data_IF_854251969736
#
_entry.id   IF_854251969736
#
_cell.length_a   1.000
_cell.length_b   1.000
_cell.length_c   1.000
_cell.angle_alpha   90.00
_cell.angle_beta   90.00
_cell.angle_gamma   90.00
#
_symmetry.space_group_name_H-M   'P 1'
#
loop_
_entity.id
_entity.type
_entity.pdbx_description
1 polymer ?
#
# COMPACT_ATOMS: atom_id res chain seq x y z
N UNK A 1 -12.65 -2.81 -2.50
CA UNK A 1 -12.01 -1.46 -1.72
C UNK A 1 -11.92 -0.27 -2.66
N UNK A 2 -11.90 0.62 -2.15
CA UNK A 2 -12.06 2.01 -3.17
C UNK A 2 -10.28 1.97 -3.28
N UNK A 3 -10.02 2.98 -4.47
CA UNK A 3 -8.74 2.99 -4.76
C UNK A 3 -8.31 4.42 -3.54
N UNK A 4 -6.56 4.43 -3.37
CA UNK A 4 -5.94 5.50 -2.75
C UNK A 4 -4.66 5.95 -3.12
N UNK A 5 -5.03 7.13 -3.98
CA UNK A 5 -3.78 8.11 -4.62
C UNK A 5 -2.77 8.28 -3.21
N UNK A 6 -1.55 7.88 -3.65
CA UNK A 6 -0.45 8.31 -2.47
C UNK A 6 0.34 9.12 -3.82
N UNK A 7 0.69 10.42 -2.74
CA UNK A 7 1.25 11.60 -3.34
C UNK A 7 2.89 11.32 -2.63
N UNK A 8 3.68 10.55 -2.90
CA UNK A 8 4.86 10.45 -2.47
C UNK A 8 6.27 11.22 -2.78
N UNK A 9 7.29 10.64 -2.42
CA UNK A 9 8.61 11.34 -3.21
C UNK A 9 9.36 12.39 -2.48
N UNK A 10 8.38 12.56 -0.97
CA UNK A 10 8.82 13.90 -0.03
C UNK A 10 9.01 12.98 1.30
N UNK A 11 10.22 11.88 1.41
CA UNK A 11 11.30 11.39 0.85
C UNK A 11 10.35 10.33 -0.34
N UNK A 12 11.30 9.41 -1.32
CA UNK A 12 11.24 8.23 -2.11
C UNK A 12 10.98 6.86 -0.53
N UNK A 13 12.06 6.93 0.05
CA UNK A 13 12.29 6.11 1.38
C UNK A 13 11.04 5.93 1.94
N UNK A 14 10.57 6.82 2.52
CA UNK A 14 9.26 6.64 3.28
C UNK A 14 7.91 6.68 2.57
N UNK A 15 7.72 6.60 1.12
CA UNK A 15 7.11 6.19 0.39
C UNK A 15 7.10 5.05 0.16
N UNK A 16 8.41 3.76 -0.17
CA UNK A 16 8.09 2.61 -0.29
C UNK A 16 7.84 1.93 0.81
N UNK A 17 7.47 2.93 2.70
CA UNK A 17 7.44 2.30 3.81
C UNK A 17 5.84 2.12 3.44
N UNK A 18 5.22 3.07 3.07
CA UNK A 18 3.73 3.44 3.04
C UNK A 18 3.41 1.83 2.40
N UNK A 19 4.17 2.05 0.76
CA UNK A 19 3.66 1.16 -0.63
C UNK A 19 3.14 -0.42 0.33
N UNK A 20 4.80 -0.49 1.28
CA UNK A 20 4.37 -1.70 1.83
C UNK A 20 3.81 -2.19 2.86
N UNK A 21 3.77 -1.18 3.97
CA UNK A 21 2.34 -1.44 5.03
C UNK A 21 0.99 -1.69 4.39
N UNK A 22 0.81 -0.63 3.04
CA UNK A 22 -1.01 -0.69 2.93
C UNK A 22 -0.79 -2.26 2.35
N UNK A 23 -0.19 -2.86 1.38
CA UNK A 23 -0.11 -4.25 0.24
C UNK A 23 -0.28 -4.85 1.62
N UNK A 24 0.66 -5.30 2.40
CA UNK A 24 1.08 -6.05 3.96
C UNK A 24 -0.66 -6.16 4.53
N UNK A 25 -1.09 -5.14 4.94
CA UNK A 25 -2.66 -4.93 6.08
C UNK A 25 -3.28 -5.81 5.09
N UNK A 26 -3.60 -5.05 3.69
CA UNK A 26 -5.01 -5.60 2.67
C UNK A 26 -4.11 -6.97 2.16
N UNK A 27 -3.53 -7.93 2.45
CA UNK A 27 -2.67 -9.29 2.50
C UNK A 27 -3.56 -9.92 3.31
N UNK A 28 -3.32 -9.10 4.38
CA UNK A 28 -3.48 -9.88 6.09
C UNK A 28 -5.12 -9.79 6.01
N UNK A 29 -5.52 -9.00 5.50
CA UNK A 29 -7.46 -9.20 6.25
C UNK A 29 -8.04 -9.68 4.99
N UNK A 30 -7.59 -9.23 3.71
CA UNK A 30 -8.44 -10.26 2.46
C UNK A 30 -7.72 -11.58 1.88
N UNK A 31 -6.50 -12.17 2.53
CA UNK A 31 -5.51 -13.17 1.99
C UNK A 31 -5.16 -13.18 0.52
N UNK A 32 -5.11 -14.68 -0.01
CA UNK A 32 -5.19 -15.00 -0.99
C UNK A 32 -4.37 -14.11 -2.76
N UNK A 33 -3.08 -13.37 -2.20
CA UNK A 33 -2.20 -12.62 -2.84
C UNK A 33 -3.18 -11.20 -3.47
N UNK A 34 -4.20 -10.36 -2.41
CA UNK A 34 -4.65 -9.45 -2.45
C UNK A 34 -3.57 -8.20 -2.13
N UNK A 35 -3.96 -7.06 -2.68
CA UNK A 35 -3.13 -6.33 -2.90
C UNK A 35 -3.77 -4.84 -2.89
N UNK A 36 -3.23 -3.37 -2.18
CA UNK A 36 -3.45 -2.32 -2.63
C UNK A 36 -3.98 -2.12 -4.05
N UNK A 37 -5.65 -1.39 -4.06
CA UNK A 37 -5.02 -0.48 -5.20
C UNK A 37 -4.96 0.74 -5.35
N UNK A 38 -3.80 1.23 -5.33
CA UNK A 38 -3.02 2.21 -5.09
C UNK A 38 -3.35 3.35 -7.04
#
# INVERSE_FOLDING_TARGET
MKTIGIIGGMSFESTITYYKTINETINNQLGNLNSAKI
#
